data_IF_651986831137
#
_entry.id   IF_651986831137
#
_cell.length_a   1.000
_cell.length_b   1.000
_cell.length_c   1.000
_cell.angle_alpha   90.00
_cell.angle_beta   90.00
_cell.angle_gamma   90.00
#
_symmetry.space_group_name_H-M   'P 1'
#
loop_
_entity.id
_entity.type
_entity.pdbx_description
1 polymer ?
#
# COMPACT_ATOMS: atom_id res chain seq x y z
N UNK A 1 1.81 19.68 33.02
CA UNK A 1 0.76 18.19 32.70
C UNK A 1 -0.41 17.95 32.93
N UNK A 2 -1.20 18.35 31.66
CA UNK A 2 -2.65 17.80 31.71
C UNK A 2 -3.19 16.84 32.02
N UNK A 3 -4.27 16.57 33.61
CA UNK A 3 -4.56 15.33 33.70
C UNK A 3 -5.31 14.90 33.02
N UNK A 4 -4.89 13.40 32.43
CA UNK A 4 -6.40 12.75 31.42
C UNK A 4 -7.69 12.94 33.05
N UNK A 5 -8.59 13.14 32.22
CA UNK A 5 -10.19 12.74 32.57
C UNK A 5 -10.08 11.10 34.06
N UNK A 6 -10.82 11.50 34.88
CA UNK A 6 -10.51 10.14 35.90
C UNK A 6 -11.07 9.20 35.10
N UNK A 7 -12.20 9.31 34.48
CA UNK A 7 -12.64 8.21 33.15
C UNK A 7 -12.07 7.74 32.02
N UNK A 8 -11.03 8.30 31.93
CA UNK A 8 -10.30 7.55 31.14
C UNK A 8 -9.87 5.91 31.05
N UNK A 9 -10.13 5.47 30.06
CA UNK A 9 -10.03 3.95 29.91
C UNK A 9 -8.80 3.64 29.19
N UNK A 10 -7.35 3.46 28.85
CA UNK A 10 -6.61 3.12 28.79
C UNK A 10 -6.42 1.60 28.20
N UNK A 11 -6.23 1.21 27.30
CA UNK A 11 -5.90 -0.39 26.50
C UNK A 11 -4.56 -0.21 26.37
N UNK A 12 -4.13 -1.40 26.70
CA UNK A 12 -2.64 -1.70 26.69
C UNK A 12 -2.44 -2.74 25.73
N UNK A 13 -1.44 -2.79 24.86
CA UNK A 13 -1.12 -3.64 23.87
C UNK A 13 0.00 -4.83 24.48
N UNK A 14 0.28 -5.73 24.64
CA UNK A 14 1.12 -6.36 25.00
C UNK A 14 1.67 -7.42 23.87
N UNK A 15 2.94 -6.61 23.45
CA UNK A 15 3.72 -7.36 22.24
C UNK A 15 4.13 -8.90 22.59
N UNK A 16 4.59 -8.96 24.42
CA UNK A 16 5.15 -10.21 24.86
C UNK A 16 4.11 -11.39 24.66
N UNK A 17 2.59 -10.71 24.71
CA UNK A 17 1.79 -11.71 24.86
C UNK A 17 1.56 -12.11 23.18
N UNK A 18 1.65 -10.98 22.63
CA UNK A 18 0.99 -11.56 21.09
C UNK A 18 2.02 -12.19 20.69
N UNK A 19 3.56 -12.03 20.46
CA UNK A 19 4.59 -12.94 20.25
C UNK A 19 4.69 -14.10 20.82
N UNK A 20 4.28 -14.40 22.36
CA UNK A 20 4.02 -15.98 22.64
C UNK A 20 3.15 -16.33 21.64
N UNK A 21 1.66 -16.20 21.81
CA UNK A 21 0.95 -16.49 20.87
C UNK A 21 1.07 -16.99 19.57
N UNK A 22 1.64 -16.40 18.80
CA UNK A 22 2.38 -16.65 17.46
C UNK A 22 3.06 -17.75 17.68
N UNK A 23 4.78 -17.26 18.78
CA UNK A 23 4.98 -18.83 18.95
C UNK A 23 4.56 -19.45 19.07
N UNK A 24 3.46 -19.87 20.04
CA UNK A 24 3.31 -21.17 20.26
C UNK A 24 2.46 -22.15 19.22
N UNK A 25 1.79 -21.51 18.19
CA UNK A 25 1.50 -22.19 17.13
C UNK A 25 2.82 -22.88 16.51
N UNK A 26 3.95 -22.69 16.55
CA UNK A 26 5.15 -23.09 15.90
C UNK A 26 6.08 -23.72 16.96
N UNK A 27 5.46 -24.63 18.03
CA UNK A 27 6.43 -25.52 18.84
C UNK A 27 7.63 -25.87 18.48
N UNK A 28 9.01 -25.62 19.10
CA UNK A 28 10.14 -26.08 18.71
C UNK A 28 10.77 -25.30 17.60
N UNK A 29 10.27 -24.55 16.84
CA UNK A 29 10.82 -23.21 15.92
C UNK A 29 11.87 -22.15 16.69
N UNK A 30 12.75 -21.51 16.55
CA UNK A 30 13.37 -20.25 16.66
C UNK A 30 12.15 -19.12 16.84
N UNK A 31 11.55 -18.64 17.88
CA UNK A 31 10.81 -17.60 18.25
C UNK A 31 11.30 -16.33 16.87
N UNK A 32 12.65 -15.93 16.96
CA UNK A 32 13.14 -14.64 16.51
C UNK A 32 12.82 -14.82 14.54
N UNK A 33 13.64 -16.18 14.30
CA UNK A 33 12.94 -16.73 12.84
C UNK A 33 11.36 -16.32 12.32
N UNK A 34 10.47 -17.05 13.49
CA UNK A 34 9.07 -16.71 13.22
C UNK A 34 8.72 -15.65 13.39
N UNK A 35 9.30 -14.59 13.83
CA UNK A 35 8.60 -13.23 14.09
C UNK A 35 8.97 -12.85 13.00
N UNK A 36 10.53 -12.38 12.72
CA UNK A 36 10.74 -12.25 11.74
C UNK A 36 10.12 -12.49 9.87
N UNK A 37 9.94 -14.05 10.27
CA UNK A 37 9.09 -14.56 8.81
C UNK A 37 7.71 -13.70 8.39
N UNK A 38 7.15 -13.60 10.14
CA UNK A 38 5.84 -13.19 9.50
C UNK A 38 5.96 -11.89 9.50
N UNK A 39 6.66 -11.44 9.92
CA UNK A 39 6.84 -9.52 9.70
C UNK A 39 7.06 -9.52 8.32
N UNK A 40 7.94 -10.01 7.82
CA UNK A 40 7.85 -9.83 5.94
C UNK A 40 6.61 -10.04 5.36
N UNK A 41 5.90 -11.55 5.75
CA UNK A 41 4.41 -12.06 5.76
C UNK A 41 3.33 -11.35 5.36
N UNK A 42 3.12 -10.28 6.55
CA UNK A 42 2.74 -8.88 6.68
C UNK A 42 2.75 -7.93 5.75
N UNK A 43 3.80 -7.75 4.90
CA UNK A 43 4.04 -6.43 4.39
C UNK A 43 3.56 -6.93 3.05
N UNK A 44 3.21 -7.86 2.77
CA UNK A 44 2.28 -8.61 1.52
C UNK A 44 0.72 -8.36 1.94
N UNK A 45 -0.40 -8.45 2.95
CA UNK A 45 -1.42 -8.66 3.41
C UNK A 45 -1.62 -6.37 3.23
N UNK A 46 -0.38 -5.62 3.28
CA UNK A 46 -0.85 -4.52 3.32
C UNK A 46 0.19 -3.45 4.33
N UNK A 47 0.94 -2.59 3.43
CA UNK A 47 1.38 -1.87 4.26
C UNK A 47 1.33 -0.44 3.63
N UNK A 48 2.11 0.99 4.76
CA UNK A 48 2.23 2.11 4.10
C UNK A 48 2.59 2.40 3.08
N UNK A 49 3.62 1.34 2.23
CA UNK A 49 4.59 1.71 1.09
C UNK A 49 3.49 1.16 -0.21
N UNK A 50 3.33 -0.20 0.17
CA UNK A 50 2.29 -0.77 -0.87
C UNK A 50 0.78 -1.28 -0.65
N UNK A 51 0.00 -0.79 -1.48
CA UNK A 51 -1.45 -1.49 -1.04
C UNK A 51 -1.53 -2.99 -1.54
N UNK A 52 -2.16 -3.63 -0.07
CA UNK A 52 -2.72 -5.28 -0.72
C UNK A 52 -3.40 -5.68 -1.92
N UNK A 53 -3.47 -6.69 -2.42
CA UNK A 53 -4.44 -7.31 -3.26
C UNK A 53 -5.61 -7.26 -2.72
N UNK A 54 -7.19 -7.52 -3.70
CA UNK A 54 -8.06 -7.09 -2.40
C UNK A 54 -8.59 -8.64 -1.44
N UNK A 55 -7.78 -9.36 -1.92
CA UNK A 55 -8.57 -10.47 -1.75
C UNK A 55 -6.77 -11.10 -0.27
N UNK A 56 -5.98 -10.28 -0.33
CA UNK A 56 -4.91 -10.50 0.35
C UNK A 56 -5.24 -10.00 2.10
N UNK A 57 -6.17 -8.71 1.58
CA UNK A 57 -6.63 -7.75 2.63
C UNK A 57 -7.14 -8.82 4.41
N UNK A 58 -6.15 -8.22 5.61
CA UNK A 58 -6.66 -8.80 6.63
C UNK A 58 -8.36 -9.09 6.93
N UNK A 59 -9.25 -8.07 6.95
CA UNK A 59 -10.55 -8.18 6.86
C UNK A 59 -10.99 -8.91 6.13
N UNK A 60 -10.44 -9.99 4.60
CA UNK A 60 -10.79 -10.57 3.80
C UNK A 60 -9.43 -11.75 4.40
N UNK A 61 -9.14 -12.08 5.69
CA UNK A 61 -9.14 -13.40 5.69
C UNK A 61 -7.37 -13.71 5.39
N UNK A 62 -6.54 -12.65 4.73
CA UNK A 62 -5.54 -12.63 4.06
C UNK A 62 -4.40 -13.37 5.31
N UNK A 63 -4.41 -12.52 6.39
CA UNK A 63 -3.64 -13.33 7.22
C UNK A 63 -3.53 -15.48 7.73
N UNK A 64 -4.77 -14.94 7.30
CA UNK A 64 -4.68 -16.85 7.39
C UNK A 64 -4.56 -17.59 6.57
N UNK A 65 -4.72 -17.13 5.16
CA UNK A 65 -4.53 -17.46 3.96
C UNK A 65 -2.65 -17.94 4.12
N UNK A 66 -2.15 -16.29 4.25
CA UNK A 66 -0.51 -16.44 4.48
C UNK A 66 -0.11 -17.63 5.91
N UNK A 67 -0.48 -17.55 6.48
CA UNK A 67 -0.28 -18.41 8.36
C UNK A 67 -0.58 -19.84 7.77
N UNK A 68 -1.54 -20.25 7.14
CA UNK A 68 -1.73 -21.50 6.34
C UNK A 68 -0.49 -22.02 5.39
N UNK A 69 -0.48 -20.63 4.50
CA UNK A 69 0.66 -21.43 3.14
C UNK A 69 1.82 -21.48 3.91
N UNK A 70 2.17 -20.75 4.71
CA UNK A 70 3.50 -21.03 5.48
C UNK A 70 3.92 -21.88 6.66
N UNK A 71 2.93 -21.85 7.15
CA UNK A 71 2.91 -23.56 8.15
C UNK A 71 3.44 -24.87 7.11
N UNK A 72 2.42 -25.09 6.17
CA UNK A 72 2.16 -25.95 5.05
C UNK A 72 3.28 -26.43 4.03
N UNK A 73 4.29 -25.05 3.92
CA UNK A 73 5.38 -25.07 3.22
C UNK A 73 7.02 -24.94 4.31
N UNK A 74 6.99 -24.38 5.08
CA UNK A 74 7.70 -24.95 6.04
C UNK A 74 8.06 -26.35 6.72
N UNK A 75 7.10 -26.81 6.41
CA UNK A 75 7.07 -28.74 7.10
C UNK A 75 7.71 -29.44 6.03
N UNK A 76 7.70 -28.70 4.37
CA UNK A 76 8.36 -29.26 3.00
C UNK A 76 10.16 -29.01 3.10
N UNK A 77 10.21 -28.05 3.40
CA UNK A 77 11.79 -27.19 3.11
C UNK A 77 12.76 -27.95 4.07
N UNK A 78 13.77 -28.07 3.84
CA UNK A 78 14.58 -28.51 4.79
C UNK A 78 15.79 -27.98 5.89
N UNK A 79 15.69 -28.62 6.96
CA UNK A 79 15.43 -27.45 8.34
C UNK A 79 16.68 -26.55 7.80
N UNK A 80 17.43 -26.75 7.41
CA UNK A 80 19.11 -25.47 6.99
C UNK A 80 18.04 -24.22 6.53
N UNK A 81 17.27 -24.62 5.44
CA UNK A 81 16.08 -23.37 4.84
C UNK A 81 14.50 -23.26 4.85
N UNK A 82 14.10 -23.62 6.22
CA UNK A 82 13.03 -23.64 6.30
C UNK A 82 12.48 -22.11 6.76
N UNK A 83 13.11 -21.17 6.91
CA UNK A 83 12.93 -20.02 7.45
C UNK A 83 12.81 -18.79 5.90
N UNK A 84 11.90 -17.90 6.16
CA UNK A 84 11.84 -16.81 5.16
C UNK A 84 12.86 -16.14 4.96
N UNK A 85 12.98 -15.45 6.20
CA UNK A 85 14.06 -14.32 6.28
C UNK A 85 15.52 -14.93 6.94
N UNK A 86 16.04 -15.12 6.39
CA UNK A 86 17.94 -14.81 7.20
C UNK A 86 18.41 -13.98 8.11
N UNK A 87 18.21 -14.38 8.82
CA UNK A 87 18.32 -13.12 10.66
C UNK A 87 19.42 -12.43 10.68
N UNK A 88 20.59 -13.36 10.08
CA UNK A 88 21.79 -12.51 10.62
C UNK A 88 21.77 -11.46 9.13
N UNK A 89 21.38 -11.54 8.34
CA UNK A 89 21.70 -10.89 7.03
C UNK A 89 20.89 -10.58 6.16
N UNK A 90 19.15 -10.73 6.78
CA UNK A 90 18.32 -9.65 6.14
C UNK A 90 18.00 -10.08 4.82
N UNK A 91 17.95 -11.09 4.22
CA UNK A 91 18.37 -11.56 2.53
C UNK A 91 16.71 -12.69 3.23
N UNK A 92 16.02 -12.65 2.10
CA UNK A 92 14.77 -13.39 1.55
C UNK A 92 15.43 -14.59 0.83
N UNK A 93 14.94 -16.31 1.73
CA UNK A 93 14.78 -17.40 1.38
C UNK A 93 14.04 -17.67 -0.45
N UNK A 94 15.00 -17.34 -1.54
CA UNK A 94 14.22 -17.40 -2.45
C UNK A 94 13.30 -18.43 -3.05
N UNK A 95 13.81 -19.74 -2.56
CA UNK A 95 12.95 -20.67 -2.95
C UNK A 95 11.69 -21.10 -2.08
N UNK A 96 12.13 -20.71 -0.72
CA UNK A 96 10.57 -20.71 -0.10
C UNK A 96 9.50 -19.50 -0.18
N UNK A 97 10.35 -18.28 -0.45
CA UNK A 97 9.28 -17.11 -0.93
C UNK A 97 8.58 -17.35 -2.22
N UNK A 98 9.57 -18.07 -3.39
CA UNK A 98 8.63 -18.55 -4.52
C UNK A 98 7.35 -19.54 -4.60
N UNK A 99 7.86 -20.50 -3.45
CA UNK A 99 6.49 -21.61 -3.29
C UNK A 99 5.23 -20.97 -2.44
N UNK A 100 5.68 -19.83 -1.55
CA UNK A 100 4.55 -18.81 -1.07
C UNK A 100 3.48 -18.12 -2.44
N UNK A 101 4.54 -17.49 -3.05
CA UNK A 101 3.96 -17.22 -4.12
C UNK A 101 2.89 -17.95 -5.19
N UNK A 102 3.60 -18.96 -5.68
CA UNK A 102 3.51 -20.15 -6.25
C UNK A 102 1.65 -20.45 -5.49
N UNK A 103 1.61 -20.80 -4.16
CA UNK A 103 0.41 -21.34 -3.48
C UNK A 103 -0.60 -20.03 -3.41
N UNK A 104 -0.27 -18.87 -3.55
CA UNK A 104 -1.10 -17.60 -3.80
C UNK A 104 -1.70 -17.47 -4.93
N UNK A 105 -0.82 -17.78 -6.29
CA UNK A 105 -1.37 -17.57 -7.84
C UNK A 105 -2.58 -18.90 -7.93
N UNK A 106 -2.21 -19.91 -7.59
CA UNK A 106 -3.44 -20.55 -7.39
C UNK A 106 -4.41 -20.70 -7.00
N UNK A 107 -4.60 -19.98 -5.81
CA UNK A 107 -5.93 -19.57 -5.31
C UNK A 107 -6.42 -17.64 -5.71
N UNK A 108 -5.37 -17.41 -5.89
CA UNK A 108 -6.05 -15.69 -6.51
C UNK A 108 -7.13 -15.54 -7.26
N UNK A 109 -7.49 -16.29 -8.46
CA UNK A 109 -8.76 -16.85 -9.36
C UNK A 109 -10.34 -16.67 -8.17
N UNK A 110 -9.86 -17.35 -7.82
CA UNK A 110 -11.31 -18.34 -6.84
C UNK A 110 -11.30 -17.31 -5.86
N UNK A 111 -10.31 -16.53 -5.27
CA UNK A 111 -10.41 -15.84 -4.46
C UNK A 111 -10.81 -14.54 -4.39
N UNK A 112 -10.44 -13.80 -5.67
CA UNK A 112 -10.82 -12.75 -6.71
C UNK A 112 -11.94 -12.66 -6.60
N UNK A 113 -13.00 -13.89 -7.44
CA UNK A 113 -14.40 -14.46 -7.33
C UNK A 113 -15.32 -14.13 -5.98
N UNK A 114 -14.96 -14.75 -4.98
CA UNK A 114 -15.74 -15.00 -4.48
C UNK A 114 -15.83 -13.44 -3.60
N UNK A 115 -14.18 -12.65 -3.43
CA UNK A 115 -14.72 -11.12 -3.30
C UNK A 115 -15.53 -10.15 -3.96
N UNK A 116 -15.56 -10.50 -5.29
CA UNK A 116 -17.12 -9.94 -6.70
C UNK A 116 -18.16 -10.65 -6.00
N UNK A 117 -18.49 -11.82 -5.83
CA UNK A 117 -19.79 -12.12 -4.81
C UNK A 117 -20.36 -11.40 -3.44
N UNK A 118 -19.16 -10.87 -2.98
CA UNK A 118 -18.99 -10.51 -1.80
C UNK A 118 -19.72 -9.00 -2.26
N UNK A 119 -19.52 -8.32 -3.09
CA UNK A 119 -19.45 -6.70 -3.22
C UNK A 119 -20.70 -7.04 -3.99
N UNK A 120 -21.10 -7.59 -5.08
CA UNK A 120 -22.23 -8.09 -5.45
C UNK A 120 -23.68 -8.00 -4.68
N UNK A 121 -23.29 -9.04 -3.03
CA UNK A 121 -24.24 -8.73 -1.79
C UNK A 121 -24.43 -7.47 -1.58
N UNK A 122 -22.81 -6.69 -1.19
CA UNK A 122 -22.91 -5.43 -0.63
C UNK A 122 -23.92 -4.38 -1.32
N UNK A 123 -24.05 -4.60 -2.99
CA UNK A 123 -24.35 -3.64 -3.58
C UNK A 123 -25.82 -3.28 -3.20
N UNK A 124 -26.69 -4.47 -2.73
CA UNK A 124 -27.83 -4.48 -2.52
C UNK A 124 -28.46 -4.58 -0.51
N UNK A 125 -27.22 -4.49 -0.27
CA UNK A 125 -27.83 -4.60 1.21
C UNK A 125 -28.43 -3.59 2.18
N UNK A 126 -29.54 -4.30 3.41
CA UNK A 126 -30.06 -2.86 3.51
C UNK A 126 -29.07 -1.75 4.32
N UNK A 127 -28.83 -0.69 4.05
CA UNK A 127 -28.98 0.58 5.18
C UNK A 127 -29.95 1.67 5.05
N UNK A 128 -29.82 2.26 6.75
CA UNK A 128 -30.69 3.26 6.34
C UNK A 128 -30.70 4.35 5.78
N UNK A 129 -31.77 4.58 4.86
CA UNK A 129 -31.79 5.73 3.83
C UNK A 129 -30.88 6.91 4.44
N UNK A 130 -30.48 7.94 3.36
CA UNK A 130 -29.46 9.13 3.60
C UNK A 130 -30.75 9.77 4.03
N UNK A 131 -31.66 10.48 4.38
CA UNK A 131 -32.44 11.54 4.55
C UNK A 131 -32.49 12.43 5.68
N UNK A 132 -31.84 11.73 6.79
CA UNK A 132 -31.20 12.71 7.89
C UNK A 132 -29.30 12.90 7.69
N UNK A 133 -29.21 13.77 8.31
CA UNK A 133 -27.47 14.53 8.40
C UNK A 133 -26.87 13.13 8.67
N UNK A 134 -27.34 12.70 9.99
CA UNK A 134 -26.63 11.43 10.42
C UNK A 134 -26.38 10.19 9.87
N UNK A 135 -26.92 10.04 9.06
CA UNK A 135 -27.99 8.47 8.46
C UNK A 135 -26.71 8.90 7.05
N UNK A 136 -27.01 9.96 6.40
CA UNK A 136 -26.20 10.46 5.33
C UNK A 136 -24.36 10.25 5.83
N UNK A 137 -24.17 10.79 6.80
CA UNK A 137 -22.76 10.81 7.37
C UNK A 137 -22.28 9.54 7.53
N UNK A 138 -23.31 8.82 8.38
CA UNK A 138 -22.92 7.38 8.81
C UNK A 138 -22.83 6.65 7.23
N UNK A 139 -23.46 6.47 6.42
CA UNK A 139 -23.51 5.87 5.24
C UNK A 139 -22.51 6.42 4.30
N UNK A 140 -22.04 7.44 4.01
CA UNK A 140 -21.03 7.93 3.61
C UNK A 140 -19.52 7.76 4.28
N UNK A 141 -19.34 7.43 5.46
CA UNK A 141 -18.64 6.74 5.90
C UNK A 141 -18.30 5.07 5.97
N UNK A 142 -19.51 4.54 6.18
CA UNK A 142 -19.37 2.94 6.65
C UNK A 142 -20.04 2.38 5.41
N UNK A 143 -20.79 2.37 5.10
CA UNK A 143 -21.59 1.77 3.60
C UNK A 143 -20.77 1.51 2.66
N UNK A 144 -20.54 0.71 1.93
CA UNK A 144 -19.71 0.24 0.62
C UNK A 144 -20.25 1.36 -1.07
N UNK A 145 -19.32 1.79 -1.34
CA UNK A 145 -19.48 2.76 -2.33
C UNK A 145 -20.63 2.24 -3.11
N UNK A 146 -20.16 0.83 -4.05
CA UNK A 146 -20.88 0.26 -4.56
C UNK A 146 -22.35 0.12 -3.94
N UNK A 147 -22.85 0.09 -2.51
CA UNK A 147 -24.07 0.04 -1.86
C UNK A 147 -25.22 1.36 -2.85
N UNK A 148 -26.09 0.99 -3.17
CA UNK A 148 -27.71 1.48 -3.68
C UNK A 148 -27.87 2.99 -2.82
N UNK A 149 -27.52 2.52 -1.36
CA UNK A 149 -28.05 3.82 -0.48
C UNK A 149 -26.60 4.93 0.09
N UNK A 150 -25.81 4.36 -0.90
CA UNK A 150 -24.66 5.34 -0.64
C UNK A 150 -24.74 6.13 -1.27
N UNK A 151 -24.31 7.80 -0.47
CA UNK A 151 -24.79 9.10 -1.34
C UNK A 151 -23.78 9.14 -2.75
N UNK A 152 -22.86 8.50 -2.50
CA UNK A 152 -21.90 8.90 -3.99
C UNK A 152 -21.96 7.33 -4.97
N UNK A 153 -22.95 6.75 -4.92
CA UNK A 153 -23.32 5.48 -5.50
C UNK A 153 -23.04 6.14 -6.82
N UNK A 154 -24.16 6.94 -7.50
CA UNK A 154 -24.31 7.68 -8.74
C UNK A 154 -23.35 8.26 -9.33
N UNK A 155 -22.19 8.83 -8.18
CA UNK A 155 -20.92 9.41 -9.06
C UNK A 155 -19.97 8.02 -9.41
N UNK A 156 -20.18 7.15 -8.98
CA UNK A 156 -19.32 6.08 -9.16
C UNK A 156 -19.65 4.65 -9.57
N UNK A 157 -21.07 4.58 -10.19
CA UNK A 157 -21.82 3.40 -10.91
C UNK A 157 -21.22 2.82 -11.82
N UNK A 158 -20.35 4.14 -12.61
CA UNK A 158 -20.17 3.17 -13.98
C UNK A 158 -18.63 2.05 -13.19
N UNK A 159 -18.20 2.48 -12.68
CA UNK A 159 -16.78 2.20 -12.10
C UNK A 159 -16.75 0.95 -11.34
N UNK A 160 -17.66 -0.05 -11.26
CA UNK A 160 -18.42 -1.12 -10.42
C UNK A 160 -17.67 -2.58 -11.21
N UNK A 161 -18.27 -1.96 -12.37
CA UNK A 161 -17.84 -3.26 -13.47
C UNK A 161 -17.26 -2.87 -14.37
N UNK A 162 -16.03 -1.86 -14.16
CA UNK A 162 -14.66 -1.99 -15.09
C UNK A 162 -13.89 -3.43 -15.18
N UNK A 163 -13.90 -3.68 -13.62
CA UNK A 163 -13.34 -5.21 -13.47
C UNK A 163 -14.38 -5.88 -13.46
N UNK A 164 -14.34 -6.97 -14.05
CA UNK A 164 -15.67 -8.41 -13.79
C UNK A 164 -14.92 -9.62 -13.33
N UNK A 165 -14.40 -9.52 -12.10
CA UNK A 165 -13.85 -10.66 -11.51
C UNK A 165 -14.82 -12.20 -11.96
N UNK A 166 -15.95 -12.24 -12.72
CA UNK A 166 -16.27 -13.66 -12.62
C UNK A 166 -16.20 -14.06 -13.86
N UNK A 167 -15.01 -13.39 -14.97
CA UNK A 167 -14.66 -14.15 -15.89
C UNK A 167 -13.11 -15.00 -15.78
N UNK A 168 -13.40 -15.18 -16.97
CA UNK A 168 -11.88 -16.52 -17.03
C UNK A 168 -11.01 -15.37 -16.57
N UNK A 169 -9.66 -16.02 -15.73
CA UNK A 169 -8.68 -15.38 -15.39
C UNK A 169 -7.90 -14.28 -15.97
N UNK A 170 -7.71 -14.84 -17.48
CA UNK A 170 -6.81 -14.26 -18.27
C UNK A 170 -7.82 -12.90 -19.21
N UNK A 171 -9.53 -13.23 -18.82
CA UNK A 171 -10.06 -11.57 -19.10
C UNK A 171 -10.22 -10.83 -17.90
N UNK A 172 -10.03 -10.85 -16.62
CA UNK A 172 -10.46 -9.80 -15.49
C UNK A 172 -8.86 -9.44 -15.08
N UNK A 173 -7.68 -10.37 -15.53
CA UNK A 173 -6.62 -9.61 -15.82
C UNK A 173 -6.20 -8.90 -16.64
N UNK A 174 -6.61 -9.04 -17.59
CA UNK A 174 -6.62 -8.11 -18.67
C UNK A 174 -7.29 -6.54 -18.47
N UNK A 175 -9.20 -6.52 -18.23
CA UNK A 175 -9.32 -5.64 -17.27
C UNK A 175 -8.55 -4.82 -16.05
N UNK A 176 -8.25 -5.73 -15.16
CA UNK A 176 -7.58 -5.26 -13.91
C UNK A 176 -6.13 -4.63 -14.21
N UNK A 177 -5.42 -5.09 -15.48
CA UNK A 177 -4.34 -3.70 -15.74
C UNK A 177 -4.48 -3.09 -16.82
N UNK A 178 -5.50 -2.88 -17.65
CA UNK A 178 -6.07 -1.91 -18.42
C UNK A 178 -6.17 -0.77 -17.79
N UNK A 179 -7.21 -1.30 -16.73
CA UNK A 179 -7.70 0.07 -15.58
C UNK A 179 -6.60 0.47 -14.90
N UNK A 180 -5.39 -0.31 -14.03
CA UNK A 180 -4.64 0.45 -13.33
C UNK A 180 -3.48 1.36 -14.13
N UNK A 181 -2.80 0.20 -15.46
CA UNK A 181 -1.91 0.97 -15.61
C UNK A 181 -2.12 1.98 -16.84
N UNK A 182 -3.52 1.92 -17.45
CA UNK A 182 -3.57 2.64 -18.27
C UNK A 182 -2.97 2.36 -19.83
N UNK A 183 -3.46 0.81 -20.07
CA UNK A 183 -2.81 0.64 -21.39
C UNK A 183 -3.69 -0.44 -21.78
N UNK A 184 -3.59 -0.56 -23.14
CA UNK A 184 -4.16 -1.59 -24.24
C UNK A 184 -3.43 -2.97 -23.94
N UNK A 185 -4.40 -3.91 -23.60
CA UNK A 185 -3.86 -5.31 -23.32
C UNK A 185 -3.35 -6.13 -25.10
N UNK A 186 -4.30 -5.58 -25.61
CA UNK A 186 -4.03 -5.77 -27.02
C UNK A 186 -2.70 -5.68 -27.43
N UNK A 187 -1.95 -4.63 -27.40
CA UNK A 187 -0.93 -4.59 -27.16
C UNK A 187 0.07 -5.35 -27.01
N UNK A 188 0.35 -6.69 -26.84
CA UNK A 188 0.86 -7.84 -25.64
C UNK A 188 2.89 -7.14 -25.48
N UNK A 189 3.39 -6.71 -26.47
CA UNK A 189 4.46 -6.21 -25.80
C UNK A 189 4.54 -5.27 -24.95
N UNK A 190 3.61 -3.97 -24.67
CA UNK A 190 3.61 -3.28 -23.82
C UNK A 190 2.74 -3.73 -23.12
N UNK A 191 2.10 -4.55 -23.10
CA UNK A 191 1.22 -5.33 -21.35
C UNK A 191 2.11 -5.87 -20.70
N UNK A 192 3.18 -7.01 -21.94
CA UNK A 192 4.13 -7.33 -20.89
C UNK A 192 5.24 -7.10 -20.69
N UNK A 193 5.47 -6.03 -20.87
CA UNK A 193 6.70 -5.27 -20.62
C UNK A 193 6.10 -4.36 -19.08
N UNK A 194 5.27 -3.72 -19.64
CA UNK A 194 4.38 -2.72 -18.10
C UNK A 194 4.37 -3.95 -17.17
N UNK A 195 3.50 -4.67 -16.86
CA UNK A 195 3.27 -5.93 -15.96
C UNK A 195 4.90 -6.43 -15.12
N UNK A 196 5.95 -6.88 -15.89
CA UNK A 196 7.12 -6.69 -15.38
C UNK A 196 7.79 -6.19 -14.57
N UNK A 197 7.41 -4.59 -14.95
CA UNK A 197 8.02 -3.76 -14.49
C UNK A 197 7.23 -3.19 -12.98
N UNK A 198 6.20 -3.84 -13.32
CA UNK A 198 5.23 -3.48 -11.95
C UNK A 198 5.58 -4.60 -11.43
N UNK A 199 5.86 -5.97 -11.40
CA UNK A 199 6.64 -7.09 -10.70
C UNK A 199 7.33 -6.67 -10.09
N UNK A 200 8.56 -6.30 -10.50
CA UNK A 200 9.50 -5.63 -10.18
C UNK A 200 9.95 -4.57 -9.34
N UNK A 201 9.03 -3.91 -9.06
CA UNK A 201 8.30 -2.55 -8.41
C UNK A 201 7.97 -2.96 -7.28
N UNK A 202 7.05 -4.12 -7.25
CA UNK A 202 7.09 -4.36 -6.14
C UNK A 202 7.39 -5.67 -5.18
N UNK A 203 8.20 -6.48 -6.31
CA UNK A 203 9.05 -6.92 -5.30
C UNK A 203 10.31 -6.48 -4.53
N UNK A 204 10.91 -5.05 -5.06
CA UNK A 204 11.52 -4.12 -4.96
C UNK A 204 10.84 -3.45 -3.20
N UNK A 205 9.37 -3.54 -3.29
CA UNK A 205 8.77 -2.52 -2.40
C UNK A 205 9.03 -3.26 -1.02
N UNK A 206 8.57 -4.94 -1.31
CA UNK A 206 9.00 -5.77 -0.29
C UNK A 206 10.11 -5.72 0.37
N UNK A 207 11.72 -5.74 -0.14
CA UNK A 207 12.99 -5.53 0.26
C UNK A 207 12.90 -3.94 0.70
N UNK A 208 12.34 -3.38 0.47
CA UNK A 208 12.23 -1.50 1.09
C UNK A 208 11.80 -1.83 2.23
N UNK A 209 10.56 -2.76 2.22
CA UNK A 209 10.09 -2.60 3.69
C UNK A 209 10.83 -3.70 5.11
N UNK A 210 11.23 -4.49 4.58
CA UNK A 210 12.34 -5.62 5.54
C UNK A 210 13.37 -4.60 5.78
N UNK A 211 14.05 -3.96 5.19
CA UNK A 211 14.99 -3.21 5.09
C UNK A 211 15.10 -2.18 5.72
N UNK A 212 13.83 -1.31 6.07
CA UNK A 212 13.32 -0.55 6.58
C UNK A 212 13.07 -0.63 7.84
N UNK A 213 12.84 -1.39 7.98
CA UNK A 213 12.26 -1.84 9.23
C UNK A 213 13.17 -2.81 10.15
N UNK A 214 14.34 -2.97 9.85
CA UNK A 214 15.29 -3.81 10.20
C UNK A 214 16.60 -3.43 10.36
N UNK A 215 17.16 -2.14 9.49
CA UNK A 215 18.16 -1.59 8.40
C UNK A 215 18.50 0.17 8.53
N UNK A 216 16.71 0.25 8.92
CA UNK A 216 16.64 1.73 8.50
C UNK A 216 16.37 1.93 7.05
N UNK A 217 15.76 3.46 6.59
CA UNK A 217 15.77 3.59 5.19
C UNK A 217 16.26 3.67 4.45
N UNK A 218 15.83 2.82 3.46
CA UNK A 218 17.09 2.08 2.11
C UNK A 218 17.21 3.20 1.14
N UNK A 219 16.08 4.16 0.90
CA UNK A 219 15.95 5.32 -0.06
C UNK A 219 15.02 6.15 0.38
N UNK A 220 15.36 7.38 0.43
CA UNK A 220 14.77 8.44 0.48
C UNK A 220 13.66 8.72 -0.35
N UNK A 221 14.16 8.82 -1.61
CA UNK A 221 13.78 9.15 -2.70
C UNK A 221 13.13 7.98 -3.54
N UNK A 222 12.95 6.79 -3.46
CA UNK A 222 12.42 5.75 -4.11
C UNK A 222 10.97 5.78 -3.50
N UNK A 223 9.53 5.33 -4.25
CA UNK A 223 8.70 4.95 -4.03
C UNK A 223 7.50 4.15 -5.34
N UNK A 224 6.78 3.00 -4.35
CA UNK A 224 6.05 2.59 -5.56
C UNK A 224 4.72 3.38 -6.19
N UNK A 225 5.73 3.28 -7.58
CA UNK A 225 4.78 4.08 -8.64
C UNK A 225 3.69 3.97 -9.29
N UNK A 226 2.98 2.83 -8.76
CA UNK A 226 1.54 2.06 -9.47
C UNK A 226 0.22 1.87 -8.42
N UNK A 227 -0.87 2.38 -8.59
CA UNK A 227 -1.75 2.52 -8.19
C UNK A 227 -2.10 1.06 -7.42
N UNK A 228 -1.80 -0.01 -7.71
CA UNK A 228 -2.42 -1.39 -7.58
C UNK A 228 -1.09 -2.10 -7.58
N UNK A 229 -0.75 -3.19 -6.53
CA UNK A 229 0.62 -4.66 -6.87
C UNK A 229 -0.30 -5.07 -7.99
N UNK A 230 0.78 -6.19 -8.64
CA UNK A 230 1.04 -6.81 -9.39
C UNK A 230 -0.32 -7.86 -8.99
N UNK A 231 -0.83 -9.36 -10.14
CA UNK A 231 -1.16 -10.14 -9.54
C UNK A 231 -0.28 -11.53 -9.25
N UNK A 232 -0.45 -11.83 -8.24
CA UNK A 232 0.86 -13.21 -7.91
C UNK A 232 0.74 -14.05 -8.92
N UNK A 233 -0.26 -13.98 -9.82
CA UNK A 233 0.46 -15.23 -11.34
C UNK A 233 1.47 -14.60 -12.07
N UNK A 234 1.40 -13.65 -11.64
CA UNK A 234 2.57 -12.62 -13.01
C UNK A 234 3.97 -12.68 -11.93
N UNK A 235 3.70 -12.23 -10.41
CA UNK A 235 5.10 -12.50 -9.69
C UNK A 235 5.41 -13.62 -9.43
N UNK A 236 4.65 -14.38 -10.00
CA UNK A 236 5.54 -16.41 -10.03
C UNK A 236 6.24 -16.67 -11.32
N UNK A 237 5.27 -16.30 -12.45
CA UNK A 237 6.16 -15.86 -13.48
C UNK A 237 7.64 -14.96 -13.59
N UNK A 238 7.41 -14.05 -13.16
CA UNK A 238 8.90 -13.78 -13.11
C UNK A 238 10.12 -14.44 -11.83
N UNK A 239 9.71 -14.52 -11.15
CA UNK A 239 10.13 -15.36 -10.43
C UNK A 239 11.11 -16.61 -10.73
N UNK A 240 10.02 -17.20 -11.48
CA UNK A 240 10.47 -18.71 -12.31
C UNK A 240 11.01 -18.67 -13.60
N UNK A 241 10.58 -17.41 -14.64
CA UNK A 241 10.81 -17.15 -15.95
C UNK A 241 11.91 -16.45 -16.17
N UNK A 242 12.30 -15.64 -14.90
CA UNK A 242 13.68 -14.52 -15.34
C UNK A 242 14.53 -14.59 -14.27
N UNK A 243 14.44 -15.70 -13.60
CA UNK A 243 15.54 -15.14 -12.75
C UNK A 243 15.78 -13.78 -11.44
N UNK A 244 14.61 -13.16 -11.42
CA UNK A 244 14.91 -12.33 -10.64
C UNK A 244 15.60 -12.38 -9.38
N UNK A 245 16.63 -12.34 -9.22
CA UNK A 245 16.74 -12.14 -7.32
C UNK A 245 16.36 -11.36 -6.39
N UNK A 246 15.66 -11.32 -5.47
CA UNK A 246 14.98 -10.40 -5.14
C UNK A 246 16.17 -9.75 -4.06
N UNK A 247 17.34 -10.28 -3.89
CA UNK A 247 18.28 -9.69 -2.95
C UNK A 247 18.92 -8.97 -3.35
N UNK A 248 19.75 -8.98 -4.52
CA UNK A 248 20.23 -8.30 -5.54
C UNK A 248 19.81 -6.71 -5.70
N UNK A 249 18.91 -6.55 -5.01
CA UNK A 249 18.00 -5.17 -5.24
C UNK A 249 18.89 -3.91 -4.55
N UNK A 250 19.21 -2.94 -4.91
CA UNK A 250 20.12 -1.81 -4.77
C UNK A 250 19.13 -0.69 -5.08
N UNK A 251 18.88 -0.07 -3.43
CA UNK A 251 18.77 1.39 -3.52
C UNK A 251 19.39 2.12 -3.29
N UNK A 252 18.95 3.43 -3.86
CA UNK A 252 19.74 4.62 -4.02
C UNK A 252 19.33 5.19 -2.31
N UNK A 253 20.51 5.29 -1.52
CA UNK A 253 20.36 6.15 -0.32
C UNK A 253 19.52 7.30 -0.36
N UNK A 254 19.77 8.65 -0.96
CA UNK A 254 19.57 10.14 -1.33
C UNK A 254 19.79 10.43 0.03
N UNK A 255 18.81 11.51 0.19
CA UNK A 255 18.47 12.67 1.37
C UNK A 255 17.50 12.76 1.56
N UNK A 256 16.73 13.20 2.89
CA UNK A 256 15.60 13.38 3.33
C UNK A 256 15.10 14.85 2.45
N UNK A 257 13.93 14.43 2.06
CA UNK A 257 13.43 16.15 1.79
C UNK A 257 13.57 17.15 2.99
N UNK A 258 13.68 18.81 2.59
CA UNK A 258 13.41 19.54 3.82
C UNK A 258 11.72 19.29 4.79
N UNK A 259 11.57 20.06 5.71
CA UNK A 259 10.43 20.17 5.90
C UNK A 259 9.63 21.40 4.53
N UNK A 260 10.35 21.98 4.24
CA UNK A 260 9.24 22.80 3.21
C UNK A 260 9.16 21.84 1.81
N UNK A 261 10.34 20.97 1.68
CA UNK A 261 10.28 20.46 0.10
C UNK A 261 9.18 19.78 0.54
N UNK A 262 8.93 18.68 1.56
CA UNK A 262 7.75 17.54 2.16
C UNK A 262 6.81 18.05 2.36
N UNK A 263 6.65 19.15 3.06
CA UNK A 263 5.01 20.04 2.89
C UNK A 263 4.66 20.26 1.92
N UNK A 264 5.29 20.92 0.32
CA UNK A 264 5.04 21.63 -0.78
C UNK A 264 4.77 19.98 -1.51
N UNK A 265 4.83 18.98 -1.17
CA UNK A 265 4.46 18.00 -1.90
C UNK A 265 2.84 17.33 -1.12
N UNK A 266 3.31 17.66 -0.13
CA UNK A 266 2.06 16.55 0.62
C UNK A 266 0.44 17.81 0.91
N UNK A 267 0.59 18.86 1.44
CA UNK A 267 -0.21 19.39 1.77
C UNK A 267 -1.03 19.82 0.72
N UNK A 268 -2.40 19.72 0.52
CA UNK A 268 -3.74 20.39 -0.01
C UNK A 268 -3.76 22.00 -0.01
N UNK A 269 -4.18 22.23 -1.13
CA UNK A 269 -4.26 23.68 -1.37
C UNK A 269 -4.70 24.66 -0.42
N UNK A 270 -5.87 24.09 0.72
CA UNK A 270 -6.57 24.60 1.03
C UNK A 270 -5.21 24.91 2.92
N UNK A 271 -4.18 23.86 2.63
CA UNK A 271 -3.37 24.13 3.88
C UNK A 271 -1.86 24.90 3.74
N UNK A 272 -1.74 25.50 2.46
CA UNK A 272 -1.03 26.29 2.08
C UNK A 272 -0.32 27.07 2.59
N UNK A 273 -1.05 27.72 3.50
CA UNK A 273 -0.56 28.65 4.87
C UNK A 273 0.02 28.39 5.78
N UNK A 274 0.18 26.82 5.95
CA UNK A 274 1.28 26.03 6.94
C UNK A 274 2.80 26.74 6.10
N UNK A 275 2.93 26.38 4.93
CA UNK A 275 4.23 27.56 4.13
C UNK A 275 3.85 29.03 4.57
N UNK A 276 5.72 29.20 4.67
CA UNK A 276 5.79 30.68 4.21
C UNK A 276 4.79 31.19 2.91
N UNK A 277 4.73 32.62 3.23
CA UNK A 277 3.67 33.30 2.42
C UNK A 277 4.17 33.04 0.49
N UNK A 278 5.72 33.28 0.42
CA UNK A 278 6.09 32.83 -0.95
C UNK A 278 6.02 31.99 -1.58
N UNK A 279 5.83 30.80 -0.80
CA UNK A 279 5.12 29.60 -1.67
C UNK A 279 3.79 29.23 -1.92
N UNK A 280 3.17 30.10 -1.79
CA UNK A 280 1.39 30.23 -2.52
C UNK A 280 2.02 30.58 -3.82
N UNK A 281 3.03 30.76 -4.51
CA UNK A 281 3.11 31.47 -6.12
C UNK A 281 3.62 29.87 -6.29
N UNK A 282 3.65 28.80 -5.92
CA UNK A 282 3.37 27.12 -5.90
C UNK A 282 2.36 26.75 -6.76
N UNK A 283 1.21 27.53 -5.84
CA UNK A 283 -0.39 26.81 -6.52
C UNK A 283 -0.91 27.13 -7.47
N UNK A 284 -0.28 28.57 -8.04
CA UNK A 284 -0.62 29.19 -9.32
C UNK A 284 0.58 28.15 -10.72
N UNK A 285 1.93 28.22 -10.16
CA UNK A 285 2.55 27.71 -11.54
C UNK A 285 2.30 26.16 -11.29
N UNK A 286 2.15 25.47 -10.59
CA UNK A 286 2.00 24.23 -10.51
C UNK A 286 0.82 24.00 -10.00
N UNK A 287 -0.43 24.26 -11.05
CA UNK A 287 -2.04 24.15 -10.71
C UNK A 287 -2.31 22.50 -10.63
N UNK A 288 -1.75 22.19 -11.83
CA UNK A 288 -2.22 20.72 -11.68
C UNK A 288 -2.02 19.92 -10.93
N UNK A 289 -0.58 20.22 -10.17
CA UNK A 289 -0.12 19.32 -8.86
C UNK A 289 -0.99 19.58 -7.81
N UNK A 290 -1.70 20.97 -7.61
CA UNK A 290 -2.65 20.58 -6.69
C UNK A 290 -4.42 21.16 -6.79
N UNK A 291 -5.07 19.77 -6.81
CA UNK A 291 -6.19 19.61 -7.50
C UNK A 291 -7.34 20.35 -6.33
N UNK A 292 -8.18 21.45 -5.99
CA UNK A 292 -9.27 21.22 -5.59
C UNK A 292 -10.24 20.16 -5.61
N UNK A 293 -10.00 19.48 -6.07
CA UNK A 293 -11.51 18.22 -6.08
C UNK A 293 -10.66 17.04 -7.09
N UNK A 294 -11.01 15.87 -6.24
CA UNK A 294 -10.48 14.67 -7.25
C UNK A 294 -11.73 13.71 -6.76
N UNK A 295 -11.69 12.31 -7.68
CA UNK A 295 -12.33 11.18 -7.52
C UNK A 295 -11.74 10.34 -6.41
N UNK A 296 -12.47 9.26 -6.10
CA UNK A 296 -11.60 7.93 -5.44
C UNK A 296 -11.81 7.27 -6.33
N UNK A 297 -10.70 6.30 -6.25
CA UNK A 297 -10.96 5.17 -6.71
C UNK A 297 -11.96 3.85 -6.58
N UNK A 298 -12.87 4.07 -6.98
CA UNK A 298 -14.11 3.23 -6.59
C UNK A 298 -14.31 1.73 -7.07
N UNK A 299 -13.33 1.21 -7.93
CA UNK A 299 -13.31 0.31 -9.24
C UNK A 299 -13.77 -1.02 -8.40
N UNK A 300 -12.80 -1.37 -7.06
CA UNK A 300 -13.67 -2.56 -5.91
C UNK A 300 -14.87 -2.32 -5.40
N UNK A 301 -15.80 -1.23 -5.25
CA UNK A 301 -16.95 -0.75 -4.75
C UNK A 301 -16.49 -0.98 -3.07
N UNK A 302 -15.39 -0.42 -2.08
CA UNK A 302 -15.14 -0.26 -1.19
C UNK A 302 -15.52 0.76 -0.68
N UNK A 303 -15.57 0.73 0.75
CA UNK A 303 -16.14 1.91 2.07
C UNK A 303 -15.25 3.11 1.67
N UNK A 304 -16.00 4.06 1.31
CA UNK A 304 -15.36 5.50 0.74
C UNK A 304 -13.96 5.75 1.63
N UNK A 305 -13.83 5.32 2.93
CA UNK A 305 -12.89 5.56 3.96
C UNK A 305 -11.57 4.56 3.69
N UNK A 306 -12.00 4.09 2.62
CA UNK A 306 -10.56 2.75 2.65
C UNK A 306 -10.16 2.77 1.03
N UNK A 307 -10.95 4.13 0.22
CA UNK A 307 -10.75 4.50 -1.30
C UNK A 307 -9.67 5.32 -1.31
N UNK A 308 -8.57 5.16 -2.34
CA UNK A 308 -7.34 5.98 -2.53
C UNK A 308 -7.82 7.20 -3.47
N UNK A 309 -7.36 8.26 -2.79
CA UNK A 309 -7.84 10.08 -3.88
C UNK A 309 -6.96 9.00 -5.17
N UNK A 310 -7.44 9.78 -6.47
CA UNK A 310 -7.14 9.63 -8.09
C UNK A 310 -6.42 10.55 -8.15
N UNK A 311 -5.55 10.75 -7.91
CA UNK A 311 -4.34 12.49 -7.95
C UNK A 311 -3.67 12.65 -9.16
N UNK A 312 -3.97 13.34 -9.91
CA UNK A 312 -2.81 13.66 -11.12
C UNK A 312 -1.52 13.52 -11.12
N UNK A 313 -0.74 12.56 -12.06
CA UNK A 313 1.26 12.25 -12.06
C UNK A 313 1.44 13.63 -11.49
N UNK A 314 2.89 13.47 -11.07
CA UNK A 314 3.72 14.70 -10.70
C UNK A 314 4.78 14.68 -11.68
N UNK A 315 4.35 15.46 -12.85
CA UNK A 315 4.94 14.96 -14.24
C UNK A 315 6.26 15.81 -14.49
N UNK A 316 6.33 17.28 -13.58
CA UNK A 316 6.84 18.49 -13.47
C UNK A 316 8.22 18.24 -12.33
N UNK A 317 8.19 17.09 -11.51
CA UNK A 317 9.61 16.93 -10.42
C UNK A 317 10.36 17.77 -10.21
N UNK A 318 11.00 17.50 -11.29
CA UNK A 318 12.32 18.52 -11.41
C UNK A 318 12.22 19.96 -11.21
N UNK A 319 11.53 20.69 -11.61
CA UNK A 319 11.60 21.95 -12.33
C UNK A 319 10.55 22.41 -10.71
N UNK A 320 9.59 21.51 -10.29
CA UNK A 320 9.07 21.92 -9.14
C UNK A 320 9.88 22.06 -7.55
N UNK A 321 10.85 20.65 -7.64
CA UNK A 321 11.53 20.99 -6.34
C UNK A 321 12.49 21.82 -6.90
N UNK A 322 13.63 22.38 -8.09
CA UNK A 322 13.86 23.19 -8.06
C UNK A 322 12.67 24.60 -8.16
N UNK A 323 12.34 25.30 -8.23
CA UNK A 323 11.18 26.19 -7.76
C UNK A 323 11.27 26.38 -6.20
N UNK A 324 11.04 25.11 -5.61
CA UNK A 324 11.25 25.28 -4.15
C UNK A 324 12.61 25.22 -3.30
N UNK A 325 13.33 24.93 -4.00
CA UNK A 325 14.72 25.09 -3.63
C UNK A 325 15.02 26.97 -3.14
N UNK A 326 14.91 27.12 -4.91
CA UNK A 326 14.81 28.85 -5.35
C UNK A 326 14.35 30.02 -3.78
N UNK A 327 12.49 28.92 -3.51
CA UNK A 327 12.04 29.95 -2.31
C UNK A 327 13.36 29.92 -1.04
N UNK A 328 13.70 28.40 -0.75
CA UNK A 328 14.20 28.22 0.53
C UNK A 328 15.19 29.23 0.36
N UNK A 329 15.89 29.72 -0.25
CA UNK A 329 16.94 30.84 -0.22
C UNK A 329 16.59 32.09 -0.27
N UNK A 330 15.59 32.43 -0.03
CA UNK A 330 14.39 33.63 0.15
C UNK A 330 14.07 33.87 1.83
N UNK A 331 14.17 32.52 2.14
CA UNK A 331 13.66 32.54 4.02
C UNK A 331 13.91 33.71 4.50
N UNK A 332 12.93 34.24 5.35
CA UNK A 332 13.36 34.60 6.82
C UNK A 332 13.89 34.06 7.72
N UNK A 333 14.45 34.61 8.67
CA UNK A 333 15.14 34.05 9.38
C UNK A 333 14.76 32.93 10.31
N UNK A 334 13.46 33.60 10.96
CA UNK A 334 12.33 32.93 11.32
C UNK A 334 12.11 30.98 11.13
N UNK A 335 12.28 31.27 9.20
CA UNK A 335 11.68 30.26 8.96
C UNK A 335 12.67 29.21 8.05
N UNK A 336 13.73 29.86 7.86
CA UNK A 336 15.18 29.17 7.71
C UNK A 336 15.14 28.46 9.02
N UNK A 337 15.07 28.72 9.89
CA UNK A 337 15.20 27.77 11.47
C UNK A 337 14.15 26.56 11.33
N UNK A 338 12.73 26.47 11.26
CA UNK A 338 11.78 25.98 11.28
C UNK A 338 12.36 24.52 9.79
N UNK A 339 13.36 25.12 8.68
CA UNK A 339 13.36 24.54 7.48
C UNK A 339 14.35 23.40 7.68
N UNK A 340 14.81 22.67 8.70
CA UNK A 340 16.17 22.28 9.28
C UNK A 340 15.91 21.01 9.40
N UNK A 341 16.97 19.62 8.89
CA UNK A 341 16.89 18.94 8.92
C UNK A 341 17.87 17.90 10.03
N UNK A 342 17.12 17.61 11.08
CA UNK A 342 17.54 17.24 12.55
C UNK A 342 17.74 15.63 12.51
N UNK A 343 18.65 15.31 13.29
CA UNK A 343 18.64 13.65 13.29
C UNK A 343 18.56 13.34 14.76
N UNK A 344 18.36 14.26 15.77
CA UNK A 344 17.50 14.20 17.09
C UNK A 344 16.65 13.84 16.82
N UNK A 345 15.54 12.44 16.94
CA UNK A 345 14.07 12.48 17.79
C UNK A 345 14.30 13.35 18.59
N UNK A 346 12.67 13.95 18.78
CA UNK A 346 12.23 14.69 19.79
C UNK A 346 11.94 13.79 20.77
N UNK A 347 12.21 13.26 21.72
CA UNK A 347 11.79 13.00 23.23
C UNK A 347 11.21 13.92 23.66
N UNK A 348 9.51 13.75 23.81
CA UNK A 348 8.90 14.09 23.91
C UNK A 348 8.76 13.98 25.70
#
# INVERSE_FOLDING_TARGET
MAKLPMDTIMFVFDIDLLRQSLVDEFPGEDETNIVLDFNFLLAMVGNDFVTSLPFLKIKNGGLQILKRLYSQLKARHHPNTRYLIDKATFTVNSSFFKDIIKGLSLMEDTEMKKLQLFLTKQRTAQYIPAESFDNFYSNLQHAYICNTNHPLYEDYVEDFDKINYSLEKHQWKAQYYEHFLQIDSKNFSMYNSKRTKVVQEYLKSLMFTLRYYNQGCPSWTWHYSYPMPPVFQDVFTVLEKQQFDLNRLIFEKGIPFSPYQQLSLILPPQKFDLLPSSFQHLLKKFTACYPSDFRVDAVLGLKYIYSEARLPEFTNFSSFLFEVKTLERKLSKKDAKRNVTITKVFKL
#
